data_IF_353261455035
#
_entry.id   IF_353261455035
#
_cell.length_a   1.000
_cell.length_b   1.000
_cell.length_c   1.000
_cell.angle_alpha   90.00
_cell.angle_beta   90.00
_cell.angle_gamma   90.00
#
_symmetry.space_group_name_H-M   'P 1'
#
loop_
_entity.id
_entity.type
_entity.pdbx_description
1 polymer ?
#
# COMPACT_ATOMS: atom_id res chain seq x y z
N UNK A 1 6.98 -8.54 -13.74
CA UNK A 1 6.20 -8.18 -14.38
C UNK A 1 4.90 -8.70 -14.67
N UNK A 2 3.95 -8.12 -15.14
CA UNK A 2 2.36 -8.83 -16.24
C UNK A 2 2.02 -9.74 -14.87
N UNK A 3 1.87 -9.57 -13.72
CA UNK A 3 1.50 -10.94 -12.31
C UNK A 3 0.41 -10.04 -12.36
N UNK A 4 -0.70 -11.74 -12.30
CA UNK A 4 -2.08 -11.61 -10.88
C UNK A 4 -2.11 -12.68 -9.90
N UNK A 5 -2.43 -11.42 -8.42
CA UNK A 5 -2.21 -12.45 -7.64
C UNK A 5 -3.62 -12.13 -6.88
N UNK A 6 -4.18 -13.12 -6.71
CA UNK A 6 -5.66 -13.21 -5.76
C UNK A 6 -5.84 -13.78 -4.82
N UNK A 7 -6.96 -14.03 -4.26
CA UNK A 7 -7.25 -14.79 -2.90
C UNK A 7 -6.18 -15.63 -2.49
N UNK A 8 -5.57 -14.79 -1.66
CA UNK A 8 -4.76 -15.11 -1.07
C UNK A 8 -4.71 -15.02 0.00
N UNK A 9 -4.87 -15.67 1.54
CA UNK A 9 -4.49 -15.55 3.01
C UNK A 9 -3.89 -14.36 3.78
N UNK A 10 -3.33 -13.84 2.79
CA UNK A 10 -2.67 -12.14 3.19
C UNK A 10 -2.45 -11.24 1.81
N UNK A 11 -1.11 -10.30 2.25
CA UNK A 11 -1.00 -9.84 0.81
C UNK A 11 -0.56 -10.43 -0.38
N UNK A 12 -1.12 -9.87 -1.45
CA UNK A 12 -0.66 -10.51 -3.24
C UNK A 12 0.65 -10.46 -3.14
N UNK A 13 1.47 -9.46 -3.39
CA UNK A 13 2.83 -8.91 -3.52
C UNK A 13 3.76 -8.52 -2.23
N UNK A 14 4.46 -8.44 -1.84
CA UNK A 14 5.11 -8.35 -0.81
C UNK A 14 6.23 -8.25 -0.99
N UNK A 15 6.70 -6.90 -0.52
CA UNK A 15 8.12 -7.05 -0.45
C UNK A 15 8.97 -6.59 0.94
N UNK A 16 9.58 -7.20 1.84
CA UNK A 16 9.64 -7.40 3.32
C UNK A 16 10.50 -7.96 3.98
N UNK A 17 11.52 -7.75 4.77
CA UNK A 17 12.49 -8.89 5.44
C UNK A 17 11.82 -10.16 5.47
N UNK A 18 13.18 -10.43 5.35
CA UNK A 18 12.52 -12.14 6.14
C UNK A 18 12.64 -12.57 7.82
N UNK A 19 13.61 -11.94 7.79
CA UNK A 19 13.63 -11.63 9.55
C UNK A 19 14.25 -10.17 10.46
N UNK A 20 13.84 -10.20 11.34
CA UNK A 20 14.06 -8.46 12.17
C UNK A 20 15.54 -8.70 12.26
N UNK A 21 16.69 -9.57 12.05
CA UNK A 21 17.44 -9.65 12.86
C UNK A 21 18.42 -9.34 11.65
N UNK A 22 17.74 -9.42 10.30
CA UNK A 22 18.70 -9.72 9.10
C UNK A 22 19.39 -7.38 8.97
N UNK A 23 20.48 -7.72 8.19
CA UNK A 23 21.64 -6.84 8.11
C UNK A 23 21.05 -5.71 7.11
N UNK A 24 21.06 -4.51 7.25
CA UNK A 24 20.63 -3.62 6.03
C UNK A 24 21.04 -3.93 4.78
N UNK A 25 22.24 -4.84 4.81
CA UNK A 25 22.76 -4.77 3.45
C UNK A 25 21.81 -5.41 2.48
N UNK A 26 21.35 -6.30 3.51
CA UNK A 26 20.81 -7.58 3.13
C UNK A 26 18.71 -7.64 2.38
N UNK A 27 18.40 -6.52 2.80
CA UNK A 27 17.45 -6.11 3.15
C UNK A 27 17.07 -5.37 1.31
N UNK A 28 15.31 -6.08 1.31
CA UNK A 28 14.93 -6.25 -0.04
C UNK A 28 15.21 -4.79 -1.09
N UNK A 29 15.67 -4.71 -1.67
CA UNK A 29 16.34 -3.53 -2.57
C UNK A 29 15.97 -3.51 -3.95
N UNK A 30 15.38 -2.60 -4.89
CA UNK A 30 15.68 -2.35 -6.30
C UNK A 30 14.64 -3.16 -6.87
N UNK A 31 14.00 -3.45 -6.07
CA UNK A 31 12.71 -4.81 -6.75
C UNK A 31 11.72 -3.81 -7.89
N UNK A 32 11.45 -3.91 -8.92
CA UNK A 32 10.41 -3.28 -9.85
C UNK A 32 9.25 -4.36 -10.42
N UNK A 33 8.45 -3.75 -9.60
CA UNK A 33 6.72 -4.78 -9.66
C UNK A 33 6.14 -3.74 -10.67
N UNK A 34 5.78 -4.20 -11.84
CA UNK A 34 5.26 -3.97 -12.47
C UNK A 34 4.03 -4.28 -14.16
N UNK A 35 3.07 -3.56 -13.92
CA UNK A 35 1.77 -3.97 -14.71
C UNK A 35 1.50 -5.28 -13.58
N UNK A 36 1.48 -5.51 -12.72
CA UNK A 36 0.96 -6.34 -11.97
C UNK A 36 -0.60 -5.78 -11.69
N UNK A 37 -1.44 -7.04 -11.46
CA UNK A 37 -3.19 -6.81 -10.79
C UNK A 37 -2.99 -7.72 -9.70
N UNK A 38 -3.46 -6.87 -7.86
CA UNK A 38 -3.70 -7.70 -7.05
C UNK A 38 -4.89 -7.44 -6.67
N UNK A 39 -5.65 -8.13 -5.96
CA UNK A 39 -6.92 -8.38 -5.87
C UNK A 39 -7.82 -9.47 -5.00
N UNK A 40 -8.62 -9.44 -4.57
CA UNK A 40 -9.81 -10.57 -3.22
C UNK A 40 -8.67 -11.10 -2.56
N UNK A 41 -7.55 -10.14 -2.04
CA UNK A 41 -6.66 -11.48 -1.14
C UNK A 41 -7.21 -10.65 0.27
N UNK A 42 -7.32 -12.41 1.45
CA UNK A 42 -8.04 -12.01 2.60
C UNK A 42 -7.76 -12.58 3.60
N UNK A 43 -6.79 -12.10 4.78
CA UNK A 43 -6.75 -12.77 6.04
C UNK A 43 -8.09 -13.15 6.81
N UNK A 44 -7.54 -13.77 8.02
CA UNK A 44 -8.78 -14.34 8.41
C UNK A 44 -9.33 -12.90 9.61
N UNK A 45 -8.26 -11.57 9.96
CA UNK A 45 -9.16 -11.10 10.95
C UNK A 45 -9.07 -9.49 9.63
N UNK A 46 -8.90 -9.84 8.00
CA UNK A 46 -8.95 -8.82 7.50
C UNK A 46 -8.15 -7.36 7.56
N UNK A 47 -6.72 -7.90 8.28
CA UNK A 47 -6.37 -6.56 8.91
C UNK A 47 -4.61 -6.45 8.12
N UNK A 48 -4.40 -7.87 6.90
CA UNK A 48 -3.13 -7.77 7.07
C UNK A 48 -3.07 -7.97 4.85
N UNK A 49 -4.17 -8.12 5.03
CA UNK A 49 -4.08 -8.90 3.31
C UNK A 49 -3.97 -7.74 2.16
N UNK A 50 -3.43 -6.86 2.08
CA UNK A 50 -3.25 -5.80 1.30
C UNK A 50 -3.36 -6.17 -0.23
N UNK A 51 -3.21 -5.53 -1.12
CA UNK A 51 -2.81 -5.70 -2.71
C UNK A 51 -1.05 -6.13 -2.92
N UNK A 52 -0.34 -4.54 -2.59
CA UNK A 52 0.85 -4.63 -2.66
C UNK A 52 1.01 -4.21 -1.42
N UNK A 53 2.36 -4.76 -0.94
CA UNK A 53 3.30 -4.21 0.36
C UNK A 53 4.59 -4.10 -0.02
N UNK A 54 5.42 -3.16 0.55
CA UNK A 54 6.58 -2.98 0.82
C UNK A 54 6.60 -2.42 2.45
N UNK A 55 6.95 -3.22 3.31
CA UNK A 55 6.41 -3.06 4.81
C UNK A 55 7.27 -4.10 5.31
N UNK A 56 7.15 -3.33 6.84
CA UNK A 56 8.83 -3.84 7.76
C UNK A 56 9.62 -3.02 7.24
N UNK A 57 11.20 -4.02 7.20
CA UNK A 57 12.34 -3.15 6.75
C UNK A 57 12.65 -3.76 5.35
N UNK A 58 12.57 -2.42 4.88
CA UNK A 58 12.69 -2.14 3.01
C UNK A 58 14.26 -1.63 2.42
N UNK A 59 14.88 -1.73 1.69
CA UNK A 59 15.79 -1.55 1.40
C UNK A 59 15.24 -0.34 0.21
N UNK A 60 16.31 0.43 -0.23
CA UNK A 60 15.96 1.31 -1.23
C UNK A 60 15.96 1.10 -2.95
N UNK A 61 15.16 1.79 -3.81
CA UNK A 61 14.93 1.61 -5.37
C UNK A 61 14.35 0.51 -5.45
N UNK A 62 12.72 0.38 -4.52
CA UNK A 62 11.94 -0.53 -4.88
C UNK A 62 10.97 0.07 -4.92
N UNK A 63 10.17 0.06 -6.74
CA UNK A 63 9.27 0.58 -7.40
C UNK A 63 8.07 0.06 -8.31
N UNK A 64 6.71 0.50 -7.59
CA UNK A 64 5.75 -0.13 -8.20
C UNK A 64 4.90 1.20 -9.76
N UNK A 65 5.17 0.22 -10.77
CA UNK A 65 4.74 1.13 -11.88
C UNK A 65 3.62 0.20 -13.04
N UNK A 66 2.56 1.17 -12.98
CA UNK A 66 0.75 0.20 -13.78
C UNK A 66 0.65 -0.58 -13.21
N UNK A 67 0.83 -0.70 -11.69
CA UNK A 67 0.05 -1.43 -11.55
C UNK A 67 -1.26 -1.57 -10.81
N UNK A 68 -2.23 -2.41 -10.67
CA UNK A 68 -4.36 -2.39 -10.06
C UNK A 68 -4.37 -2.83 -8.47
N UNK A 69 -4.42 -2.50 -7.66
CA UNK A 69 -4.88 -2.90 -6.55
C UNK A 69 -6.22 -2.76 -6.16
N UNK A 70 -7.31 -3.98 -6.06
CA UNK A 70 -8.78 -3.75 -6.11
C UNK A 70 -9.04 -4.93 -5.24
N UNK A 71 -10.12 -4.44 -4.58
CA UNK A 71 -11.17 -5.31 -3.46
C UNK A 71 -10.29 -6.38 -2.50
N UNK A 72 -9.15 -5.96 -2.21
CA UNK A 72 -8.26 -6.22 -1.31
C UNK A 72 -8.67 -6.20 0.23
N UNK A 73 -9.02 -7.06 0.96
CA UNK A 73 -9.62 -6.83 2.33
C UNK A 73 -8.71 -5.55 3.40
N UNK A 74 -7.32 -5.32 3.20
CA UNK A 74 -6.94 -4.35 3.68
C UNK A 74 -6.39 -3.47 3.12
N UNK A 75 -5.53 -3.23 2.66
CA UNK A 75 -5.50 -1.40 1.99
C UNK A 75 -5.11 -2.00 0.26
N UNK A 76 -4.87 -1.23 -0.48
CA UNK A 76 -4.47 -1.25 -1.71
C UNK A 76 -3.14 -1.75 -2.18
N UNK A 77 -2.24 -0.74 -1.37
CA UNK A 77 -0.84 0.08 -0.92
C UNK A 77 -0.46 -0.17 0.52
N UNK A 78 0.29 -1.12 1.19
CA UNK A 78 0.56 -0.68 2.55
C UNK A 78 2.16 -0.36 2.55
N UNK A 79 2.89 0.79 3.09
CA UNK A 79 4.08 1.03 3.21
C UNK A 79 4.72 1.32 4.95
N UNK A 80 3.50 0.01 5.60
CA UNK A 80 3.70 0.26 7.14
C UNK A 80 5.47 0.04 7.45
N UNK A 81 6.47 0.75 6.65
CA UNK A 81 7.68 0.07 6.76
C UNK A 81 8.37 1.15 7.60
N UNK A 82 9.24 0.06 9.06
CA UNK A 82 9.74 0.65 9.73
C UNK A 82 11.45 0.86 8.81
N UNK A 83 11.89 2.02 8.02
CA UNK A 83 12.97 2.00 7.49
C UNK A 83 13.38 3.12 8.05
N UNK A 84 14.84 3.22 7.38
CA UNK A 84 15.53 4.37 7.72
C UNK A 84 15.20 5.39 6.43
N UNK A 85 15.56 6.44 7.13
CA UNK A 85 15.60 7.71 6.37
C UNK A 85 16.43 7.38 5.17
N UNK A 86 15.61 7.52 3.83
CA UNK A 86 16.31 7.64 1.94
C UNK A 86 15.84 5.96 1.91
N UNK A 87 14.73 5.24 2.24
CA UNK A 87 14.07 4.12 1.61
C UNK A 87 13.27 4.05 0.79
N UNK A 88 12.79 5.01 0.01
CA UNK A 88 11.85 5.34 -0.47
C UNK A 88 10.57 4.18 -1.50
N UNK A 89 10.16 3.85 -1.27
CA UNK A 89 9.01 2.67 -2.12
C UNK A 89 8.26 4.23 -3.16
N UNK A 90 8.46 3.92 -4.78
CA UNK A 90 7.63 5.06 -5.50
C UNK A 90 6.59 4.26 -6.24
N UNK A 91 5.67 4.89 -6.03
CA UNK A 91 4.46 4.19 -6.82
C UNK A 91 4.12 5.21 -8.00
N UNK A 92 3.81 4.91 -9.38
CA UNK A 92 3.69 5.69 -10.41
C UNK A 92 2.68 4.89 -11.05
N UNK A 93 1.48 5.67 -11.83
CA UNK A 93 0.74 5.18 -12.79
C UNK A 93 0.04 4.23 -12.23
N UNK A 94 -0.17 3.94 -10.78
CA UNK A 94 -0.95 2.86 -10.31
C UNK A 94 -2.33 3.20 -9.94
N UNK A 95 -3.62 2.41 -9.94
CA UNK A 95 -4.77 2.42 -9.61
C UNK A 95 -4.96 1.67 -8.24
N UNK A 96 -5.30 2.50 -7.35
CA UNK A 96 -6.33 1.65 -5.80
C UNK A 96 -7.57 1.41 -6.21
N UNK A 97 -8.47 0.70 -6.27
CA UNK A 97 -10.21 1.11 -5.81
C UNK A 97 -10.52 -0.25 -4.98
N UNK A 98 -11.84 0.07 -4.43
CA UNK A 98 -12.66 -0.68 -3.93
C UNK A 98 -11.92 -1.47 -2.85
N UNK A 99 -10.88 -0.87 -2.24
CA UNK A 99 -10.40 -1.93 -1.18
C UNK A 99 -10.78 -1.67 0.31
N UNK A 100 -10.54 -2.78 0.87
CA UNK A 100 -11.45 -3.10 2.67
C UNK A 100 -13.36 -3.68 1.66
N UNK A 101 -13.30 -3.66 0.98
CA UNK A 101 -14.16 -4.52 0.19
C UNK A 101 -13.64 -5.69 -0.06
N UNK A 102 -14.12 -7.30 -0.28
CA UNK A 102 -13.79 -8.24 -0.91
C UNK A 102 -15.31 -8.68 -1.75
N UNK A 103 -14.60 -9.01 -3.12
CA UNK A 103 -16.08 -9.91 -4.07
C UNK A 103 -16.04 -10.84 -3.80
N UNK A 104 -17.62 -11.37 -3.50
CA UNK A 104 -18.49 -12.67 -3.62
C UNK A 104 -19.38 -12.25 -4.43
N UNK A 105 -19.82 -14.08 -5.02
CA UNK A 105 -21.28 -14.00 -5.85
C UNK A 105 -22.26 -13.38 -4.83
N UNK A 106 -22.29 -13.20 -3.64
CA UNK A 106 -23.55 -12.35 -3.29
C UNK A 106 -23.37 -11.01 -2.88
N UNK A 107 -22.21 -10.04 -4.02
CA UNK A 107 -22.01 -8.88 -3.92
C UNK A 107 -20.42 -8.91 -2.97
N UNK A 108 -20.46 -7.62 -2.34
CA UNK A 108 -19.09 -7.06 -1.56
C UNK A 108 -19.60 -7.47 -0.40
N UNK A 109 -18.25 -7.99 -0.13
CA UNK A 109 -18.32 -8.32 1.97
C UNK A 109 -17.54 -6.68 2.52
N UNK A 110 -17.76 -6.81 3.50
CA UNK A 110 -17.17 -5.55 3.92
C UNK A 110 -16.49 -6.13 4.86
N UNK A 111 -14.93 -5.44 5.21
CA UNK A 111 -13.83 -6.40 5.16
C UNK A 111 -13.13 -5.09 6.19
N UNK A 112 -11.45 -4.93 5.71
CA UNK A 112 -10.68 -4.60 7.10
C UNK A 112 -10.79 -2.59 6.99
N UNK A 113 -9.40 -2.14 6.97
CA UNK A 113 -9.28 -0.76 6.66
C UNK A 113 -9.85 -0.40 5.42
N UNK A 114 -8.80 -0.93 4.66
CA UNK A 114 -9.23 -0.16 2.70
C UNK A 114 -8.95 1.03 2.14
N UNK A 115 -8.01 1.30 2.72
CA UNK A 115 -6.89 2.61 1.99
C UNK A 115 -6.43 2.23 0.73
N UNK A 116 -6.66 3.54 -0.45
CA UNK A 116 -5.97 2.91 -1.63
C UNK A 116 -4.82 2.57 -1.53
N UNK A 117 -3.37 3.71 -1.14
CA UNK A 117 -2.51 4.16 -0.62
C UNK A 117 -2.21 4.30 0.94
N UNK A 118 -1.85 3.40 1.96
CA UNK A 118 -1.39 3.68 2.60
C UNK A 118 0.19 4.17 2.91
N UNK A 119 0.85 5.28 2.79
CA UNK A 119 2.20 5.87 2.90
C UNK A 119 3.26 5.58 3.84
N UNK A 120 2.84 4.78 4.95
CA UNK A 120 3.98 5.10 5.73
C UNK A 120 3.07 4.34 7.19
N UNK A 121 3.80 4.73 8.67
CA UNK A 121 2.93 4.59 9.61
C UNK A 121 3.83 4.63 10.61
N UNK A 122 3.50 4.82 12.14
CA UNK A 122 4.43 5.02 13.41
C UNK A 122 5.06 6.17 13.47
N UNK A 123 4.95 7.38 12.57
CA UNK A 123 5.71 8.60 12.33
C UNK A 123 6.81 8.40 12.02
N UNK A 124 6.85 7.14 10.94
CA UNK A 124 8.21 7.15 11.01
C UNK A 124 8.67 8.23 9.65
N UNK A 125 10.06 9.12 9.14
CA UNK A 125 10.23 9.15 8.36
C UNK A 125 10.36 8.04 7.17
N UNK A 126 9.50 8.49 6.19
CA UNK A 126 9.93 7.32 5.26
C UNK A 126 10.07 8.09 3.41
N UNK A 127 9.44 8.94 3.06
CA UNK A 127 9.84 10.00 2.19
C UNK A 127 8.98 9.47 1.01
N UNK A 128 7.80 8.61 1.17
CA UNK A 128 7.61 7.36 0.19
C UNK A 128 6.62 8.42 -0.99
N UNK A 129 7.19 8.19 -2.33
CA UNK A 129 6.65 9.05 -3.54
C UNK A 129 5.32 8.38 -4.27
N UNK A 130 4.53 9.18 -4.38
CA UNK A 130 3.11 8.60 -5.33
C UNK A 130 2.88 9.35 -6.48
N UNK A 131 3.16 8.97 -7.34
CA UNK A 131 2.77 9.97 -8.78
C UNK A 131 1.51 9.24 -10.27
N UNK A 132 0.99 10.44 -10.59
CA UNK A 132 0.06 9.94 -11.06
C UNK A 132 -0.85 8.99 -11.36
N UNK A 133 -1.29 8.80 -9.79
CA UNK A 133 -2.30 7.38 -9.29
C UNK A 133 -3.22 7.62 -9.36
N UNK A 134 -4.35 7.08 -9.11
CA UNK A 134 -5.63 6.82 -9.03
C UNK A 134 -6.08 6.47 -7.53
N UNK A 135 -6.97 6.82 -6.62
CA UNK A 135 -7.50 5.94 -5.65
C UNK A 135 -9.23 6.47 -5.30
N UNK A 136 -9.72 5.34 -5.87
CA UNK A 136 -11.19 5.92 -5.87
C UNK A 136 -12.45 4.68 -4.82
N UNK A 137 -13.27 5.03 -4.44
CA UNK A 137 -14.08 3.70 -3.93
C UNK A 137 -13.24 3.27 -2.89
N UNK A 138 -12.51 3.32 -2.43
CA UNK A 138 -11.85 2.56 -0.87
C UNK A 138 -12.93 2.82 -0.07
N UNK A 139 -12.63 1.93 1.15
CA UNK A 139 -13.43 2.17 2.04
C UNK A 139 -13.47 2.93 3.25
N UNK A 140 -11.83 3.37 3.07
CA UNK A 140 -11.22 4.10 4.02
C UNK A 140 -10.67 5.91 3.51
N UNK A 141 -9.45 5.61 3.05
CA UNK A 141 -8.86 6.76 2.57
C UNK A 141 -8.16 6.51 1.07
N UNK A 142 -8.21 7.53 0.34
CA UNK A 142 -7.55 7.08 -1.37
C UNK A 142 -6.37 6.88 -1.25
N UNK A 143 -6.11 8.48 -0.48
CA UNK A 143 -4.20 8.30 -0.14
C UNK A 143 -4.21 8.89 1.12
N UNK A 144 -3.42 8.15 2.25
CA UNK A 144 -3.47 8.62 3.40
C UNK A 144 -1.24 8.03 3.68
N UNK A 145 -1.39 9.48 4.40
CA UNK A 145 -0.25 9.45 4.88
C UNK A 145 0.31 8.63 6.28
N UNK A 146 -0.57 8.09 6.99
CA UNK A 146 -0.70 6.87 7.89
C UNK A 146 0.55 7.79 8.90
N UNK A 147 0.71 8.94 9.35
CA UNK A 147 1.02 9.43 10.04
C UNK A 147 3.00 9.90 9.72
N UNK A 148 3.24 9.15 8.72
CA UNK A 148 4.45 9.19 7.62
C UNK A 148 4.84 11.13 7.59
N UNK A 149 5.92 11.60 7.82
CA UNK A 149 6.06 12.55 7.44
C UNK A 149 6.47 13.46 6.04
N UNK A 150 6.89 12.58 5.74
CA UNK A 150 7.84 13.14 4.71
C UNK A 150 7.55 12.58 3.06
N UNK A 151 6.15 12.38 2.78
CA UNK A 151 5.36 11.91 1.81
C UNK A 151 5.10 13.36 0.82
N UNK A 152 5.47 12.58 -0.40
CA UNK A 152 5.25 13.17 -1.95
C UNK A 152 4.21 12.47 -2.58
N UNK A 153 3.08 13.74 -2.82
CA UNK A 153 1.68 12.96 -3.89
C UNK A 153 1.96 14.02 -4.89
N UNK A 154 1.59 13.66 -6.06
CA UNK A 154 2.01 14.52 -7.46
C UNK A 154 1.43 14.15 -8.49
N UNK A 155 0.61 14.94 -8.95
CA UNK A 155 -0.33 14.61 -10.05
C UNK A 155 -1.22 13.19 -9.83
N UNK A 156 -1.90 12.93 -8.82
CA UNK A 156 -2.68 12.00 -8.67
C UNK A 156 -4.05 12.78 -8.45
N UNK A 157 -4.97 11.67 -8.82
CA UNK A 157 -6.62 11.61 -8.69
C UNK A 157 -7.36 10.86 -7.30
N UNK A 158 -8.09 11.41 -6.51
CA UNK A 158 -8.31 10.64 -5.57
C UNK A 158 -10.09 11.40 -5.07
N UNK A 159 -10.86 10.09 -5.85
CA UNK A 159 -12.30 10.18 -5.74
C UNK A 159 -13.44 9.29 -4.60
N UNK A 160 -14.62 9.63 -4.19
CA UNK A 160 -15.19 8.73 -3.83
C UNK A 160 -15.16 7.52 -2.69
N UNK A 161 -14.15 7.89 -2.06
CA UNK A 161 -13.55 7.42 -1.13
C UNK A 161 -13.96 7.49 0.37
N UNK A 162 -14.35 6.86 1.00
CA UNK A 162 -15.55 6.86 2.10
C UNK A 162 -15.47 7.57 3.39
N UNK A 163 -14.32 8.01 3.74
CA UNK A 163 -13.42 8.76 4.52
C UNK A 163 -12.64 9.52 3.82
N UNK A 164 -11.61 9.68 3.32
CA UNK A 164 -11.05 10.53 2.94
C UNK A 164 -10.17 11.05 1.68
N UNK A 165 -10.45 12.06 0.67
CA UNK A 165 -9.69 11.43 -0.76
C UNK A 165 -8.45 11.58 -0.48
N UNK A 166 -7.65 12.66 0.07
CA UNK A 166 -6.34 12.85 0.62
C UNK A 166 -6.21 13.17 2.08
N UNK A 167 -5.31 12.51 3.10
CA UNK A 167 -5.27 12.64 4.08
C UNK A 167 -3.85 13.05 4.25
N UNK A 168 -2.90 13.69 4.90
CA UNK A 168 -1.60 14.33 4.19
C UNK A 168 -1.64 14.94 6.27
N UNK A 169 -1.28 13.59 7.30
CA UNK A 169 -1.13 14.21 9.05
C UNK A 169 0.36 13.33 9.32
N UNK A 170 0.55 14.34 10.19
CA UNK A 170 1.31 13.74 11.18
C UNK A 170 1.07 13.27 12.96
N UNK A 171 1.46 11.82 13.38
CA UNK A 171 0.95 12.25 14.85
C UNK A 171 2.01 13.54 15.51
N UNK A 172 1.49 14.27 16.03
CA UNK A 172 2.32 15.47 16.97
C UNK A 172 3.49 14.01 17.98
N UNK A 173 4.40 13.61 17.65
CA UNK A 173 5.29 13.49 18.23
C UNK A 173 5.85 14.26 19.24
N UNK A 174 5.16 14.10 20.47
CA UNK A 174 5.76 15.02 21.76
C UNK A 174 7.06 14.42 22.36
#
# INVERSE_FOLDING_TARGET
>A
DTVNTYKNGNTGIQISRYSSAQDKADWPAYNTIKNCTSHNNADAGYEDADGFAAKLTIGKGNVFVGCIAHHNADDGWDFFAKVETGNIPSVMNCVAYGNGYIESENGLIDAGNGNGFKMGGSSLPGSHVIINSVAFDNKAKGIDSNSCPDNVVVGCTSFNNENSNVALYTNDAK
#
